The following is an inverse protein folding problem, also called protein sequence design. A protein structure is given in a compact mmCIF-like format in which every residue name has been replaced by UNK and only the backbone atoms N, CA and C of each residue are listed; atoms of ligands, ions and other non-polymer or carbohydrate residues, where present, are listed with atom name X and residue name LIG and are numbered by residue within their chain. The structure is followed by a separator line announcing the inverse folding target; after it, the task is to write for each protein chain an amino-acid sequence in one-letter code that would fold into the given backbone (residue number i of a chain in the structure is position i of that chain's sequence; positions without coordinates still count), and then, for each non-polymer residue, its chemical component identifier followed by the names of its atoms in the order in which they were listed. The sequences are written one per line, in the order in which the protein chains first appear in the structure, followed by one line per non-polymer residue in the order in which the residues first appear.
data_IF_441165679189
#
_entry.id   IF_441165679189
#
_cell.length_a   1.000
_cell.length_b   1.000
_cell.length_c   1.000
_cell.angle_alpha   90.00
_cell.angle_beta   90.00
_cell.angle_gamma   90.00
#
_symmetry.space_group_name_H-M   'P 1'
#
loop_
_entity.id
_entity.type
_entity.pdbx_description
1 polymer ?
#
# COMPACT_ATOMS: atom_id res chain seq x y z
N UNK A 1 -11.99 -0.55 -15.34
CA UNK A 1 -10.77 -0.06 -14.58
C UNK A 1 -10.76 -1.87 -14.19
N UNK A 2 -9.39 -2.12 -14.24
CA UNK A 2 -8.97 -3.08 -13.73
C UNK A 2 -8.21 -2.37 -12.37
N UNK A 3 -7.93 -2.81 -10.82
CA UNK A 3 -7.66 -2.09 -10.29
C UNK A 3 -6.62 -2.78 -9.31
N UNK A 4 -4.91 -2.33 -9.13
CA UNK A 4 -4.28 -2.90 -8.58
C UNK A 4 -4.07 -3.34 -7.61
N UNK A 5 -4.39 -2.04 -6.72
CA UNK A 5 -4.78 -2.54 -5.02
C UNK A 5 -5.95 -3.45 -4.68
N UNK A 6 -7.22 -3.19 -5.39
CA UNK A 6 -7.88 -4.54 -4.80
C UNK A 6 -7.83 -5.54 -5.39
N UNK A 7 -7.04 -6.07 -7.13
CA UNK A 7 -7.05 -7.34 -7.24
C UNK A 7 -5.94 -7.91 -6.11
N UNK A 8 -4.41 -6.79 -5.60
CA UNK A 8 -3.48 -7.23 -4.44
C UNK A 8 -4.14 -7.84 -3.37
N UNK A 9 -5.02 -7.16 -2.97
CA UNK A 9 -5.90 -7.22 -1.62
C UNK A 9 -6.87 -8.55 -1.86
N UNK A 10 -7.48 -9.09 -2.74
CA UNK A 10 -7.74 -10.23 -3.35
C UNK A 10 -7.17 -11.30 -3.14
N UNK A 11 -5.78 -11.49 -3.99
CA UNK A 11 -4.69 -12.48 -3.99
C UNK A 11 -4.63 -12.61 -2.71
N UNK A 12 -4.41 -11.76 -1.36
CA UNK A 12 -3.87 -11.58 -0.04
C UNK A 12 -4.76 -12.43 0.63
N UNK A 13 -6.14 -11.81 0.36
CA UNK A 13 -7.32 -12.48 1.12
C UNK A 13 -7.53 -14.00 0.57
N UNK A 14 -7.37 -14.32 -0.78
CA UNK A 14 -7.63 -15.67 -1.12
C UNK A 14 -6.17 -16.94 -0.23
N UNK A 15 -5.11 -15.90 -0.70
CA UNK A 15 -3.73 -16.39 0.11
C UNK A 15 -4.30 -16.83 1.31
N UNK A 16 -4.77 -15.61 2.65
CA UNK A 16 -5.34 -16.09 4.08
C UNK A 16 -6.43 -16.99 4.18
N UNK A 17 -7.35 -16.83 3.26
CA UNK A 17 -8.78 -18.14 3.16
C UNK A 17 -7.66 -19.81 2.47
N UNK A 18 -7.03 -19.85 2.11
CA UNK A 18 -5.58 -20.73 1.69
C UNK A 18 -5.47 -21.86 3.66
N UNK A 19 -4.79 -20.41 3.96
CA UNK A 19 -4.05 -20.92 5.17
C UNK A 19 -5.95 -21.19 6.21
N UNK A 20 -6.60 -20.51 5.72
CA UNK A 20 -7.79 -20.63 7.41
C UNK A 20 -8.11 -22.22 6.68
N UNK A 21 -8.49 -22.18 5.70
CA UNK A 21 -9.28 -23.92 5.00
C UNK A 21 -8.07 -25.21 5.50
N UNK A 22 -7.05 -24.75 5.29
CA UNK A 22 -6.04 -25.48 6.08
C UNK A 22 -6.44 -25.84 7.40
N UNK A 23 -6.27 -24.88 8.24
CA UNK A 23 -6.58 -25.19 9.56
C UNK A 23 -8.18 -25.57 10.51
N UNK A 24 -8.82 -24.64 9.82
CA UNK A 24 -10.25 -25.60 9.74
C UNK A 24 -10.98 -27.08 9.42
N UNK A 25 -9.83 -27.75 8.22
CA UNK A 25 -9.93 -28.91 7.57
C UNK A 25 -10.82 -28.65 6.52
N UNK A 26 -10.62 -27.81 5.47
CA UNK A 26 -11.33 -27.60 4.83
C UNK A 26 -10.76 -27.80 3.18
N UNK A 27 -11.58 -27.74 2.03
CA UNK A 27 -10.42 -27.93 0.96
C UNK A 27 -10.12 -26.67 0.49
N UNK A 28 -8.55 -26.52 0.55
CA UNK A 28 -7.90 -25.00 0.54
C UNK A 28 -8.22 -24.47 -1.67
N UNK A 29 -8.21 -25.82 -2.33
CA UNK A 29 -7.92 -25.84 -3.78
C UNK A 29 -8.73 -24.44 -4.55
N UNK A 30 -9.90 -24.49 -4.03
CA UNK A 30 -10.23 -22.73 -5.11
C UNK A 30 -10.07 -21.74 -4.31
N UNK A 31 -9.32 -21.59 -3.49
CA UNK A 31 -8.71 -20.75 -3.28
C UNK A 31 -7.45 -20.06 -3.67
N UNK A 32 -6.47 -21.16 -3.90
CA UNK A 32 -5.55 -21.49 -4.57
C UNK A 32 -5.31 -20.85 -5.81
N UNK A 33 -6.39 -21.53 -6.69
CA UNK A 33 -6.66 -21.82 -7.90
C UNK A 33 -7.10 -20.13 -8.27
N UNK A 34 -7.73 -19.85 -7.42
CA UNK A 34 -7.90 -18.09 -7.86
C UNK A 34 -6.76 -17.15 -7.71
N UNK A 35 -6.24 -17.20 -6.08
CA UNK A 35 -4.99 -16.76 -6.15
C UNK A 35 -3.81 -16.57 -7.05
N UNK A 36 -3.40 -18.13 -7.76
CA UNK A 36 -2.91 -18.18 -8.77
C UNK A 36 -3.18 -17.43 -9.92
N UNK A 37 -4.28 -17.23 -10.47
CA UNK A 37 -4.74 -16.58 -11.34
C UNK A 37 -4.85 -15.17 -11.06
N UNK A 38 -5.36 -14.74 -10.44
CA UNK A 38 -5.38 -13.36 -9.69
C UNK A 38 -3.87 -12.59 -9.79
N UNK A 39 -3.05 -13.71 -9.15
CA UNK A 39 -1.17 -13.09 -9.17
C UNK A 39 -0.89 -12.85 -11.04
N UNK A 40 -1.16 -13.48 -11.31
CA UNK A 40 -0.77 -13.86 -13.17
C UNK A 40 -1.41 -12.63 -13.37
N UNK A 41 -2.57 -12.41 -13.52
CA UNK A 41 -3.22 -11.06 -14.10
C UNK A 41 -2.62 -9.46 -13.82
N UNK A 42 -1.85 -9.75 -12.22
CA UNK A 42 -1.55 -8.97 -12.47
C UNK A 42 0.09 -8.15 -12.35
N UNK A 43 0.93 -9.82 -12.60
CA UNK A 43 2.26 -9.62 -12.94
C UNK A 43 2.40 -9.41 -14.52
N UNK A 44 1.47 -10.15 -15.65
CA UNK A 44 0.88 -9.92 -17.03
C UNK A 44 0.96 -8.73 -17.33
N UNK A 45 -0.22 -8.07 -16.64
CA UNK A 45 -1.43 -7.30 -17.10
C UNK A 45 -1.01 -5.60 -16.24
N UNK A 46 -0.43 -5.43 -15.39
CA UNK A 46 -0.62 -4.50 -13.88
C UNK A 46 0.52 -3.97 -14.32
N UNK A 47 1.38 -4.72 -14.41
CA UNK A 47 2.88 -4.30 -14.36
C UNK A 47 3.61 -3.38 -15.58
N UNK A 48 4.22 -2.32 -15.68
CA UNK A 48 4.56 -1.31 -16.57
C UNK A 48 5.72 -1.10 -16.36
N UNK A 49 6.74 -2.07 -17.39
CA UNK A 49 7.89 -2.21 -17.64
C UNK A 49 9.08 -1.01 -17.75
N UNK A 50 8.66 -0.11 -18.49
CA UNK A 50 8.95 1.51 -18.35
C UNK A 50 9.25 1.66 -17.47
N UNK A 51 8.39 2.10 -16.62
CA UNK A 51 8.24 3.19 -15.30
C UNK A 51 8.89 2.28 -13.82
N UNK A 52 8.76 0.83 -14.33
CA UNK A 52 9.28 -0.14 -13.17
C UNK A 52 8.06 -0.08 -12.10
N UNK A 53 6.48 -0.13 -12.36
CA UNK A 53 5.74 -0.04 -11.14
C UNK A 53 4.45 -0.80 -11.92
N UNK A 54 3.39 -0.47 -10.93
CA UNK A 54 1.93 -1.14 -11.48
C UNK A 54 1.18 0.09 -11.13
N UNK A 55 0.32 -0.04 -12.58
CA UNK A 55 -0.66 1.38 -13.10
C UNK A 55 -2.15 -0.14 -13.43
N UNK A 56 -3.18 0.65 -12.74
CA UNK A 56 -4.20 0.33 -13.44
C UNK A 56 -4.71 0.50 -14.56
N UNK A 57 -5.74 -0.91 -15.00
CA UNK A 57 -6.11 -0.67 -16.39
C UNK A 57 -7.15 0.20 -16.89
N UNK A 58 -7.38 0.85 -18.19
CA UNK A 58 -8.73 0.75 -18.24
C UNK A 58 -9.35 0.12 -19.51
N UNK A 59 -10.30 -0.38 -18.74
CA UNK A 59 -11.22 -1.40 -19.87
C UNK A 59 -11.77 -1.18 -21.37
N UNK A 60 -12.22 0.51 -20.98
CA UNK A 60 -12.86 1.12 -22.13
C UNK A 60 -11.70 1.08 -23.49
N UNK A 61 -10.77 1.71 -22.78
CA UNK A 61 -9.69 2.12 -23.82
C UNK A 61 -8.56 0.99 -23.77
N UNK A 62 -8.57 0.51 -23.55
CA UNK A 62 -8.13 -1.07 -23.52
C UNK A 62 -5.90 -0.24 -23.09
N UNK A 63 -5.90 0.41 -21.74
CA UNK A 63 -4.64 0.85 -22.10
C UNK A 63 -4.02 1.29 -20.44
N UNK A 64 -3.24 1.09 -20.19
CA UNK A 64 -2.85 1.27 -18.73
C UNK A 64 -3.29 2.78 -18.13
N UNK A 65 -3.63 2.82 -17.06
CA UNK A 65 -3.96 4.39 -16.70
C UNK A 65 -2.91 5.19 -16.09
N UNK A 66 -1.96 6.18 -16.87
CA UNK A 66 -0.79 6.77 -16.12
C UNK A 66 -1.12 7.83 -14.84
N UNK A 67 -1.08 7.04 -13.99
CA UNK A 67 -1.82 8.08 -12.65
C UNK A 67 -0.67 6.98 -11.90
N UNK A 68 0.59 7.58 -10.77
CA UNK A 68 1.18 7.08 -9.83
C UNK A 68 0.68 7.42 -8.59
N UNK A 69 -0.18 6.33 -8.19
CA UNK A 69 -0.84 5.96 -6.93
C UNK A 69 0.12 5.50 -5.84
N UNK A 70 0.49 5.54 -4.64
CA UNK A 70 0.74 4.86 -3.56
C UNK A 70 0.33 3.83 -3.45
N UNK A 71 -0.86 3.17 -3.29
CA UNK A 71 -1.73 2.19 -3.00
C UNK A 71 -1.51 0.89 -3.80
N UNK A 72 -0.98 1.35 -5.68
CA UNK A 72 -0.59 0.44 -6.43
C UNK A 72 0.79 0.27 -6.14
N UNK A 73 1.44 0.66 -4.90
CA UNK A 73 3.05 0.08 -4.61
C UNK A 73 2.68 -0.57 -3.63
N UNK A 74 2.12 0.07 -2.45
CA UNK A 74 1.77 -0.55 -1.22
C UNK A 74 1.12 -1.80 -1.22
N UNK A 75 -0.07 -1.82 -1.82
CA UNK A 75 -0.98 -3.10 -2.16
C UNK A 75 0.13 -4.79 -2.68
N UNK A 76 0.56 -4.72 -4.15
CA UNK A 76 1.18 -5.39 -4.24
C UNK A 76 2.14 -6.12 -3.27
N UNK A 77 2.99 -5.41 -2.57
CA UNK A 77 3.98 -5.28 -1.78
C UNK A 77 3.54 -6.00 -0.28
N UNK A 78 2.23 -5.84 0.22
CA UNK A 78 1.72 -6.12 1.11
C UNK A 78 1.18 -7.73 0.76
N UNK A 79 0.91 -7.79 0.05
CA UNK A 79 0.39 -8.81 -0.70
C UNK A 79 1.35 -10.06 -1.23
N UNK A 80 2.68 -9.92 -1.43
CA UNK A 80 3.57 -10.66 -1.22
C UNK A 80 3.41 -11.30 -3.17
N UNK A 81 3.11 -9.97 -3.68
CA UNK A 81 2.73 -10.61 -5.17
C UNK A 81 4.18 -9.92 -6.09
N UNK A 82 4.95 -9.10 -5.87
CA UNK A 82 6.16 -8.72 -6.78
C UNK A 82 6.95 -9.93 -6.49
N UNK A 83 7.74 -9.66 -7.58
CA UNK A 83 8.93 -10.41 -7.67
C UNK A 83 10.33 -9.81 -7.35
N UNK A 84 11.19 -10.89 -6.79
CA UNK A 84 12.43 -10.21 -5.81
C UNK A 84 13.15 -8.95 -6.70
N UNK A 85 13.35 -9.42 -8.08
CA UNK A 85 13.84 -8.25 -8.91
C UNK A 85 13.00 -7.23 -9.44
N UNK A 86 11.57 -7.07 -9.31
CA UNK A 86 10.58 -6.21 -9.29
C UNK A 86 10.43 -4.92 -8.01
N UNK A 87 10.99 -5.84 -6.78
CA UNK A 87 10.96 -4.84 -5.69
C UNK A 87 11.48 -4.17 -5.38
N UNK A 88 13.01 -4.60 -5.94
CA UNK A 88 13.97 -3.32 -5.63
C UNK A 88 13.13 -2.02 -6.85
N UNK A 89 12.86 -2.34 -7.70
CA UNK A 89 12.14 -1.02 -8.91
C UNK A 89 10.96 -0.52 -8.08
N UNK A 90 10.41 -1.36 -7.78
CA UNK A 90 8.89 -0.54 -6.65
C UNK A 90 9.32 0.31 -5.46
N UNK A 91 10.55 0.13 -4.65
CA UNK A 91 11.38 0.15 -3.46
C UNK A 91 11.82 1.95 -4.37
N UNK A 92 12.32 1.62 -5.22
CA UNK A 92 12.98 2.97 -5.82
C UNK A 92 12.09 3.93 -6.34
N UNK A 93 10.90 3.35 -6.87
CA UNK A 93 9.88 4.49 -7.15
C UNK A 93 9.41 5.07 -6.33
N UNK A 94 9.02 4.56 -4.60
CA UNK A 94 8.57 4.65 -3.72
C UNK A 94 9.66 5.85 -3.00
N UNK A 95 10.99 5.91 -3.34
CA UNK A 95 12.10 6.54 -2.81
C UNK A 95 12.12 8.07 -3.16
N UNK A 96 11.64 8.11 -4.73
CA UNK A 96 12.20 9.45 -5.51
C UNK A 96 10.91 10.27 -4.99
N UNK A 97 11.38 11.04 -5.36
CA UNK A 97 10.89 12.56 -5.36
C UNK A 97 9.28 12.60 -5.09
N UNK A 98 8.63 12.13 -5.82
CA UNK A 98 7.16 12.00 -5.56
C UNK A 98 6.03 11.28 -4.75
N UNK A 99 7.04 10.39 -4.02
CA UNK A 99 6.83 9.77 -3.00
C UNK A 99 7.61 9.86 -1.58
N UNK A 100 8.66 10.06 -1.61
CA UNK A 100 9.34 10.81 -0.89
C UNK A 100 9.72 9.69 0.37
N UNK A 101 9.74 8.53 0.03
CA UNK A 101 9.99 7.18 1.27
C UNK A 101 11.77 7.23 1.45
N UNK A 102 12.66 7.89 0.93
CA UNK A 102 14.15 8.24 1.22
C UNK A 102 14.13 9.36 2.36
N UNK A 103 13.10 10.36 2.28
CA UNK A 103 13.09 11.73 2.74
C UNK A 103 12.68 11.36 4.33
N UNK A 104 13.41 11.20 5.08
CA UNK A 104 13.66 11.46 6.56
C UNK A 104 12.68 12.39 7.27
N UNK A 105 12.55 13.86 6.86
CA UNK A 105 11.58 14.69 7.17
C UNK A 105 10.31 14.79 6.66
N UNK A 106 10.08 14.12 5.48
CA UNK A 106 8.58 13.98 4.54
C UNK A 106 7.36 12.81 5.83
N UNK A 107 6.83 13.49 6.11
CA UNK A 107 5.47 12.57 6.68
C UNK A 107 4.85 11.47 5.34
N UNK A 108 4.64 10.04 5.82
CA UNK A 108 4.97 9.29 4.76
C UNK A 108 4.18 8.78 3.55
N UNK A 109 4.19 8.26 3.01
CA UNK A 109 3.68 7.88 1.19
C UNK A 109 2.38 8.47 1.02
N UNK A 110 2.11 9.64 0.10
CA UNK A 110 1.09 10.13 -0.31
C UNK A 110 0.16 9.18 -1.31
N UNK A 111 -0.85 9.14 -1.07
CA UNK A 111 -2.21 8.64 -1.79
C UNK A 111 -1.66 8.83 -3.31
N UNK A 112 -0.76 10.01 -3.60
CA UNK A 112 -0.74 10.31 -5.03
C UNK A 112 0.97 10.86 -5.08
N UNK A 113 1.04 10.55 -6.49
CA UNK A 113 2.47 11.33 -6.32
C UNK A 113 2.21 13.01 -6.38
N UNK A 114 3.38 13.26 -5.72
CA UNK A 114 3.15 15.13 -5.33
C UNK A 114 3.73 15.79 -6.37
N UNK A 115 3.70 15.20 -7.50
CA UNK A 115 4.58 15.86 -9.13
C UNK A 115 3.37 15.71 -10.01
N UNK A 116 2.36 14.49 -10.05
CA UNK A 116 1.40 14.75 -10.31
C UNK A 116 0.25 15.51 -10.70
N UNK A 117 0.17 15.79 -12.03
CA UNK A 117 -1.12 16.97 -12.09
C UNK A 117 -2.46 17.13 -11.66
N UNK A 118 -3.10 15.66 -10.82
CA UNK A 118 -3.84 15.59 -10.11
C UNK A 118 -3.66 15.76 -8.59
N UNK A 119 -2.73 16.29 -8.09
CA UNK A 119 -2.04 16.30 -6.53
C UNK A 119 -2.80 17.53 -6.08
N UNK A 120 -3.19 16.98 -4.60
CA UNK A 120 -3.27 18.15 -4.06
C UNK A 120 -3.65 17.83 -2.92
N UNK A 121 -3.10 18.52 -1.60
CA UNK A 121 -2.57 17.96 -0.56
C UNK A 121 -3.66 17.76 0.59
N UNK A 122 -4.63 18.53 0.26
CA UNK A 122 -6.26 18.19 0.96
C UNK A 122 -7.14 17.22 0.63
N UNK A 123 -7.08 16.98 -0.83
CA UNK A 123 -8.26 16.18 -1.24
C UNK A 123 -7.84 14.72 -1.38
N UNK A 124 -8.31 14.09 -0.10
CA UNK A 124 -9.43 12.67 -0.02
C UNK A 124 -7.83 11.64 -0.84
N UNK A 125 -8.20 11.36 -1.98
CA UNK A 125 -7.03 10.48 -2.48
C UNK A 125 -6.16 10.65 -3.56
N UNK A 126 -6.15 12.16 -3.59
CA UNK A 126 -5.12 12.55 -4.19
C UNK A 126 -4.19 13.39 -3.68
N UNK A 127 -3.84 12.90 -2.56
CA UNK A 127 -2.11 13.80 -1.71
C UNK A 127 -2.13 12.71 -0.87
N UNK A 128 -3.25 13.22 0.01
CA UNK A 128 -2.72 13.00 1.88
C UNK A 128 -2.37 11.28 2.17
N UNK A 129 -1.97 11.27 3.00
CA UNK A 129 -1.34 10.08 3.53
C UNK A 129 -2.53 9.13 4.32
N UNK A 130 -2.38 8.07 4.39
CA UNK A 130 -3.39 7.02 4.66
C UNK A 130 -3.28 5.99 6.01
N UNK A 131 -3.24 5.91 6.53
CA UNK A 131 -3.02 5.18 7.83
C UNK A 131 -2.97 3.48 7.27
N UNK A 132 -3.93 3.30 6.89
CA UNK A 132 -4.12 1.94 5.96
C UNK A 132 -2.87 1.86 4.58
N UNK A 133 -2.99 2.63 4.31
CA UNK A 133 -1.79 2.22 2.84
C UNK A 133 -0.52 2.25 3.63
N UNK A 134 -0.39 3.01 4.23
CA UNK A 134 1.23 3.37 5.10
C UNK A 134 1.56 2.09 5.80
N UNK A 135 0.65 1.21 6.66
CA UNK A 135 0.54 -0.35 7.50
C UNK A 135 0.42 -0.83 6.29
N UNK A 136 0.17 -1.01 4.82
CA UNK A 136 0.50 -2.00 4.02
C UNK A 136 1.61 -1.96 3.54
N UNK A 137 1.95 -0.80 3.28
CA UNK A 137 3.59 -0.76 2.94
C UNK A 137 4.71 -1.18 4.01
N UNK A 138 3.84 -1.00 5.40
CA UNK A 138 5.07 -1.38 5.93
C UNK A 138 5.36 -2.75 6.22
N UNK A 139 4.16 -3.35 6.53
CA UNK A 139 3.90 -4.49 6.63
C UNK A 139 4.96 -5.30 4.75
N UNK A 140 4.85 -4.83 3.89
CA UNK A 140 5.36 -4.85 2.47
C UNK A 140 6.22 -4.99 2.72
N UNK A 141 7.25 -3.75 3.08
CA UNK A 141 8.32 -3.24 3.19
C UNK A 141 9.31 -4.80 3.59
N UNK A 142 8.94 -5.22 5.14
CA UNK A 142 9.25 -5.78 6.01
C UNK A 142 9.51 -7.04 5.53
N UNK A 143 8.50 -7.76 4.89
CA UNK A 143 8.43 -9.22 4.16
C UNK A 143 9.26 -8.93 3.33
N UNK A 144 9.67 -8.05 2.46
CA UNK A 144 10.84 -7.73 1.42
C UNK A 144 12.03 -7.42 1.87
N UNK A 145 12.52 -7.45 2.89
CA UNK A 145 13.68 -7.00 3.61
C UNK A 145 13.99 -5.76 3.72
N UNK A 146 13.59 -4.86 3.52
CA UNK A 146 13.42 -3.38 3.69
C UNK A 146 13.48 -2.49 5.23
N UNK A 147 13.52 -3.47 6.05
CA UNK A 147 13.32 -2.96 7.42
C UNK A 147 13.79 -1.35 7.85
N UNK A 148 14.26 -0.55 7.47
CA UNK A 148 15.19 0.43 7.68
C UNK A 148 13.45 1.17 7.46
N UNK A 149 13.24 1.09 6.47
CA UNK A 149 12.24 1.80 5.62
C UNK A 149 11.10 1.44 6.53
N UNK A 150 10.56 0.04 6.61
CA UNK A 150 9.33 -0.64 7.63
C UNK A 150 9.70 0.41 8.75
N UNK A 151 10.45 0.35 9.60
CA UNK A 151 10.41 0.89 10.93
C UNK A 151 10.52 2.33 11.30
N UNK A 152 10.60 3.07 9.51
CA UNK A 152 10.21 4.69 9.63
C UNK A 152 8.85 4.67 9.34
N UNK A 153 7.91 3.97 8.94
CA UNK A 153 6.76 4.06 8.32
C UNK A 153 5.65 3.44 10.05
N UNK A 154 6.91 2.80 10.67
CA UNK A 154 5.68 2.15 11.80
C UNK A 154 5.53 3.44 12.93
N UNK A 155 7.38 4.37 12.92
CA UNK A 155 7.47 5.52 13.74
C UNK A 155 6.27 6.25 13.15
N UNK A 156 6.34 6.49 11.95
CA UNK A 156 5.27 7.71 11.72
C UNK A 156 4.30 7.17 11.96
N UNK A 157 3.55 5.98 11.56
CA UNK A 157 2.09 5.71 11.89
C UNK A 157 1.72 6.34 13.23
N UNK A 158 2.30 5.73 14.45
CA UNK A 158 2.52 5.95 15.73
C UNK A 158 2.56 7.63 16.03
N UNK A 159 3.90 8.49 15.28
CA UNK A 159 3.88 9.99 15.71
C UNK A 159 2.31 10.90 15.14
N UNK A 160 1.98 10.35 14.17
CA UNK A 160 0.78 10.99 13.16
C UNK A 160 -0.15 10.77 14.32
N UNK A 161 -1.13 9.49 14.83
CA UNK A 161 -1.60 8.65 15.52
C UNK A 161 -1.41 9.88 16.89
N UNK A 162 -0.39 10.06 17.38
CA UNK A 162 -0.16 10.67 18.28
C UNK A 162 -0.61 11.97 18.77
N UNK A 163 0.09 12.78 18.00
CA UNK A 163 0.49 14.32 17.58
C UNK A 163 -0.98 15.41 17.29
N UNK A 164 -1.63 14.56 16.21
CA UNK A 164 -2.64 14.53 15.33
C UNK A 164 -4.45 14.03 15.86
N UNK A 165 -4.07 12.67 16.69
CA UNK A 165 -5.41 12.38 16.92
C UNK A 165 -5.47 11.47 15.62
N UNK A 166 -6.96 10.63 15.66
CA UNK A 166 -7.54 9.63 14.93
C UNK A 166 -8.11 10.36 14.01
N UNK A 167 -7.40 10.84 12.94
CA UNK A 167 -8.03 11.50 11.51
C UNK A 167 -7.76 10.41 10.75
N UNK A 168 -9.07 10.81 9.43
CA UNK A 168 -9.14 9.61 8.43
C UNK A 168 -7.99 9.74 7.94
N UNK A 169 -7.02 10.96 7.02
CA UNK A 169 -5.93 11.03 6.49
C UNK A 169 -5.37 12.30 7.09
N UNK A 170 -4.30 12.45 6.36
CA UNK A 170 -2.82 13.37 6.99
C UNK A 170 -2.54 14.23 5.45
N UNK A 171 -2.47 15.68 6.16
CA UNK A 171 -1.61 16.36 4.79
C UNK A 171 -0.14 15.96 4.63
N UNK A 172 0.22 15.25 3.47
CA UNK A 172 1.49 14.82 3.26
C UNK A 172 3.12 15.65 3.45
N UNK A 173 2.90 17.16 3.66
CA UNK A 173 3.46 17.65 3.88
C UNK A 173 3.88 18.37 4.95
N UNK A 174 2.76 19.09 5.92
CA UNK A 174 2.49 19.53 7.22
C UNK A 174 2.17 17.90 8.32
N UNK A 175 1.27 16.42 7.80
CA UNK A 175 0.87 15.89 9.07
C UNK A 175 -0.03 16.47 9.54
N UNK A 176 -0.61 17.74 8.72
CA UNK A 176 -2.00 17.72 10.00
C UNK A 176 -3.25 16.90 9.76
N UNK A 177 -4.20 16.61 10.46
CA UNK A 177 -4.93 16.00 10.30
C UNK A 177 -6.43 16.36 9.53
N UNK A 178 -6.39 15.90 8.86
CA UNK A 178 -7.62 15.89 8.00
C UNK A 178 -8.61 14.85 8.05
N UNK A 179 -9.74 15.32 6.90
CA UNK A 179 -11.20 14.10 7.43
C UNK A 179 -11.86 14.28 8.47
N UNK A 180 -12.37 12.94 9.18
CA UNK A 180 -13.50 12.79 9.96
C UNK A 180 -11.68 12.60 10.86
N UNK A 181 -12.71 12.81 12.39
CA UNK A 181 -11.47 13.23 13.60
C UNK A 181 -11.52 12.11 14.60
N UNK A 182 -12.70 11.06 14.43
CA UNK A 182 -12.55 10.13 15.28
C UNK A 182 -12.37 8.71 14.12
N UNK A 183 -11.63 8.29 13.46
CA UNK A 183 -11.74 7.07 12.28
C UNK A 183 -11.67 6.07 12.87
N UNK A 184 -11.92 5.46 12.75
CA UNK A 184 -12.13 3.61 13.38
C UNK A 184 -10.73 3.13 12.95
N UNK A 185 -10.41 2.85 11.55
CA UNK A 185 -9.15 1.98 11.23
C UNK A 185 -7.75 2.85 11.88
N UNK A 186 -8.19 4.01 11.66
CA UNK A 186 -6.92 4.74 12.37
C UNK A 186 -6.39 4.66 13.65
N UNK A 187 -7.40 4.12 14.66
CA UNK A 187 -7.18 3.68 16.07
C UNK A 187 -6.74 2.29 15.76
N UNK A 188 -7.57 1.79 15.22
CA UNK A 188 -7.25 0.22 15.01
C UNK A 188 -5.65 -0.28 14.50
N UNK A 189 -5.36 0.34 13.32
CA UNK A 189 -3.99 -0.10 12.69
C UNK A 189 -2.99 0.53 13.66
N UNK A 190 -3.47 1.95 14.39
CA UNK A 190 -2.37 1.88 15.27
C UNK A 190 -2.07 1.19 16.80
N UNK A 191 -3.13 0.54 16.74
CA UNK A 191 -3.27 -0.64 18.04
C UNK A 191 -2.14 -1.74 17.90
N UNK A 192 -2.86 -2.36 16.18
CA UNK A 192 -1.88 -3.44 15.78
C UNK A 192 -0.45 -3.06 15.43
N UNK A 193 -0.31 -1.80 14.98
CA UNK A 193 1.23 -1.49 14.99
C UNK A 193 2.10 -1.58 16.35
N UNK A 194 1.57 -1.07 17.44
CA UNK A 194 1.92 -0.78 18.90
C UNK A 194 2.05 -2.40 19.35
N UNK A 195 1.39 -2.71 19.49
CA UNK A 195 0.79 -4.85 19.64
C UNK A 195 2.20 -5.46 19.34
N UNK A 196 2.69 -5.42 17.82
CA UNK A 196 3.63 -5.75 17.45
C UNK A 196 5.17 -5.30 17.84
N UNK A 197 5.38 -4.22 18.62
CA UNK A 197 6.86 -3.21 19.07
C UNK A 197 6.99 -4.77 20.55
N UNK A 198 5.73 -5.26 21.26
CA UNK A 198 5.84 -6.20 22.68
C UNK A 198 6.37 -6.94 21.90
N UNK A 199 6.85 -7.88 21.39
CA UNK A 199 7.11 -9.27 20.70
C UNK A 199 8.37 -9.56 20.86
#
# INVERSE_FOLDING_TARGET
MQDVLFNSLLYKADRDLVEIARIVGEDPSPHEERAKKTRRSIEEKLWDEDCGTYLDYDLVDGRPIPVYFGPNLAGPLYAGIVEQDRAKRVVDTLENEGFGLADKDVTPIPSYDLHGFGFSEERYWRGPVWININWFLMHGLEAYGYQDHAQRLRRTIIELCRDQGFHEYFDPLTGDGLGSILFSWSAALLLDVLLEEGE
#
